data_IF_114218114465
#
_entry.id   IF_114218114465
#
_cell.length_a   1.000
_cell.length_b   1.000
_cell.length_c   1.000
_cell.angle_alpha   90.00
_cell.angle_beta   90.00
_cell.angle_gamma   90.00
#
_symmetry.space_group_name_H-M   'P 1'
#
loop_
_entity.id
_entity.type
_entity.pdbx_description
1 polymer ?
#
# COMPACT_ATOMS: atom_id res chain seq x y z
N UNK A 1 10.76 -26.92 -6.03
CA UNK A 1 11.47 -25.44 -5.75
C UNK A 1 11.32 -24.75 -7.05
N UNK A 2 10.55 -23.60 -7.42
CA UNK A 2 10.54 -22.93 -8.64
C UNK A 2 11.75 -21.96 -8.42
N UNK A 3 12.87 -21.69 -9.41
CA UNK A 3 14.03 -21.51 -9.14
C UNK A 3 14.46 -20.03 -9.43
N UNK A 4 14.69 -19.12 -8.23
CA UNK A 4 14.49 -17.55 -8.10
C UNK A 4 16.25 -17.07 -8.21
N UNK A 5 17.07 -18.09 -8.83
CA UNK A 5 18.67 -18.10 -9.30
C UNK A 5 18.46 -17.11 -9.75
N UNK A 6 17.59 -16.06 -10.47
CA UNK A 6 18.15 -14.87 -11.44
C UNK A 6 17.45 -13.29 -11.06
N UNK A 7 16.82 -13.29 -9.52
CA UNK A 7 16.75 -12.46 -8.96
C UNK A 7 17.47 -11.82 -8.51
N UNK A 8 17.76 -10.07 -8.83
CA UNK A 8 18.74 -9.29 -8.50
C UNK A 8 18.23 -8.34 -7.65
N UNK A 9 16.88 -8.03 -7.77
CA UNK A 9 16.24 -6.56 -6.76
C UNK A 9 14.48 -7.25 -6.43
N UNK A 10 14.33 -7.17 -5.04
CA UNK A 10 13.34 -6.89 -4.62
C UNK A 10 12.72 -5.75 -4.30
N UNK A 11 11.07 -5.67 -4.65
CA UNK A 11 10.44 -4.30 -4.28
C UNK A 11 9.33 -5.00 -3.69
N UNK A 12 9.19 -3.79 -2.51
CA UNK A 12 8.08 -4.03 -1.30
C UNK A 12 7.27 -3.17 -1.51
N UNK A 13 6.05 -3.28 -1.43
CA UNK A 13 4.53 -2.63 -1.24
C UNK A 13 5.07 -2.02 0.33
N UNK A 14 4.07 -0.74 -0.10
CA UNK A 14 4.57 -0.22 1.97
C UNK A 14 3.40 -0.59 2.78
N UNK A 15 1.98 -0.05 2.27
CA UNK A 15 1.19 0.44 3.36
C UNK A 15 0.47 -1.10 3.38
N UNK A 16 0.34 -1.87 4.59
CA UNK A 16 -0.33 -3.10 4.70
C UNK A 16 0.86 -4.50 4.22
N UNK A 17 2.15 -3.79 3.90
CA UNK A 17 2.85 -5.12 3.64
C UNK A 17 4.09 -4.50 4.61
N UNK A 18 4.63 -3.50 4.59
CA UNK A 18 5.57 -3.15 5.58
C UNK A 18 5.09 -2.76 7.15
N UNK A 19 4.27 -2.07 6.86
CA UNK A 19 3.47 -1.38 7.98
C UNK A 19 1.93 -1.44 7.93
N UNK A 20 1.60 -1.56 9.06
CA UNK A 20 -0.73 -1.26 8.78
C UNK A 20 -0.94 0.13 8.80
N UNK A 21 -2.01 -0.18 7.66
CA UNK A 21 -2.80 0.86 7.39
C UNK A 21 -4.23 1.22 7.18
N UNK A 22 -4.96 0.02 6.71
CA UNK A 22 -6.10 -0.35 6.34
C UNK A 22 -7.31 0.17 7.52
N UNK A 23 -6.64 -0.31 8.70
CA UNK A 23 -7.47 -0.50 9.80
C UNK A 23 -7.51 0.60 10.54
N UNK A 24 -6.65 1.58 10.39
CA UNK A 24 -6.76 2.75 11.09
C UNK A 24 -7.80 3.79 9.69
N UNK A 25 -7.88 3.90 8.63
CA UNK A 25 -9.05 4.10 7.75
C UNK A 25 -10.26 3.65 8.04
N UNK A 26 -10.23 2.49 8.35
CA UNK A 26 -11.73 1.57 8.91
C UNK A 26 -12.01 2.50 10.31
N UNK A 27 -10.95 2.44 11.22
CA UNK A 27 -11.28 3.01 12.65
C UNK A 27 -11.78 4.87 12.26
N UNK A 28 -11.08 5.54 11.19
CA UNK A 28 -11.65 6.73 10.79
C UNK A 28 -13.34 6.71 10.49
N UNK A 29 -13.38 6.29 9.37
CA UNK A 29 -14.46 5.76 8.53
C UNK A 29 -15.39 5.50 9.64
N UNK A 30 -15.41 4.43 10.47
CA UNK A 30 -16.14 4.24 11.29
C UNK A 30 -16.99 5.36 12.76
N UNK A 31 -15.58 5.69 12.98
CA UNK A 31 -15.99 7.15 14.03
C UNK A 31 -16.98 8.40 12.77
N UNK A 32 -15.96 8.48 11.59
CA UNK A 32 -17.31 9.42 10.52
C UNK A 32 -18.32 9.17 10.63
N UNK A 33 -19.57 7.35 10.40
CA UNK A 33 -20.56 7.33 10.38
C UNK A 33 -21.08 7.63 11.49
N UNK A 34 -20.18 7.46 12.89
CA UNK A 34 -20.59 7.97 13.91
C UNK A 34 -21.39 9.85 13.75
N UNK A 35 -20.55 10.45 13.62
CA UNK A 35 -20.72 11.56 13.21
C UNK A 35 -22.19 11.94 12.56
N UNK A 36 -22.13 11.10 11.29
CA UNK A 36 -23.24 11.25 10.41
C UNK A 36 -24.11 10.86 10.71
N UNK A 37 -24.61 9.94 11.81
CA UNK A 37 -25.64 9.12 12.34
C UNK A 37 -26.85 10.31 12.19
N UNK A 38 -27.23 11.55 12.28
CA UNK A 38 -28.36 11.78 12.33
C UNK A 38 -29.22 12.29 11.10
N UNK A 39 -28.27 12.09 9.74
CA UNK A 39 -28.56 11.92 8.48
C UNK A 39 -28.46 10.73 8.24
N UNK A 40 -27.94 9.48 8.26
CA UNK A 40 -28.14 8.38 7.78
C UNK A 40 -27.89 6.82 8.52
N UNK A 41 -27.56 5.70 8.46
CA UNK A 41 -27.27 5.30 9.09
C UNK A 41 -26.39 4.81 8.35
N UNK A 42 -24.79 4.10 9.58
CA UNK A 42 -23.55 3.63 9.45
C UNK A 42 -23.37 2.48 7.45
N UNK A 43 -24.02 2.21 7.28
CA UNK A 43 -24.33 1.37 6.21
C UNK A 43 -24.39 2.41 4.97
N UNK A 44 -25.40 3.04 5.20
CA UNK A 44 -25.85 4.05 3.72
C UNK A 44 -24.44 5.09 3.90
N UNK A 45 -24.35 5.51 4.80
CA UNK A 45 -22.95 6.51 5.21
C UNK A 45 -21.63 5.99 4.22
N UNK A 46 -21.29 4.90 4.43
CA UNK A 46 -20.46 4.43 4.08
C UNK A 46 -20.68 3.96 2.79
N UNK A 47 -22.14 3.45 2.23
CA UNK A 47 -21.84 3.02 0.96
C UNK A 47 -22.02 4.37 -0.35
N UNK A 48 -22.77 5.25 0.63
CA UNK A 48 -22.61 6.90 -0.19
C UNK A 48 -20.99 7.22 -0.15
N UNK A 49 -19.99 7.28 0.63
CA UNK A 49 -18.62 7.27 0.95
C UNK A 49 -17.54 6.72 -0.25
N UNK A 50 -17.83 5.19 -0.29
CA UNK A 50 -17.24 4.36 -1.77
C UNK A 50 -17.89 4.93 -2.49
N UNK A 51 -19.79 5.52 -2.62
CA UNK A 51 -19.74 5.97 -4.38
C UNK A 51 -18.66 7.32 -4.51
N UNK A 52 -18.60 7.90 -3.07
CA UNK A 52 -17.96 9.51 -3.84
C UNK A 52 -16.29 9.15 -3.76
N UNK A 53 -15.43 8.43 -3.14
CA UNK A 53 -14.76 7.93 -3.16
C UNK A 53 -14.16 7.33 -5.01
N UNK A 54 -14.97 6.52 -5.40
CA UNK A 54 -15.56 6.02 -6.63
C UNK A 54 -15.34 7.03 -7.59
N UNK A 55 -16.50 7.78 -7.62
CA UNK A 55 -16.26 8.86 -8.39
C UNK A 55 -15.12 10.02 -8.40
N UNK A 56 -14.50 9.97 -7.41
CA UNK A 56 -13.14 11.52 -7.47
C UNK A 56 -11.67 10.32 -7.60
N UNK A 57 -11.72 9.38 -7.95
CA UNK A 57 -10.53 8.77 -7.55
C UNK A 57 -9.55 8.73 -8.71
N UNK A 58 -10.22 9.23 -10.12
CA UNK A 58 -9.10 9.38 -11.42
C UNK A 58 -8.51 10.82 -11.26
N UNK A 59 -9.02 11.95 -10.45
CA UNK A 59 -8.90 13.24 -9.96
C UNK A 59 -8.02 13.40 -9.00
N UNK A 60 -8.67 12.67 -8.10
CA UNK A 60 -7.64 12.91 -6.49
C UNK A 60 -6.93 11.86 -6.37
N UNK A 61 -6.72 10.88 -6.95
CA UNK A 61 -5.91 9.50 -6.74
C UNK A 61 -6.24 9.20 -5.12
N UNK A 62 -5.13 8.89 -4.62
CA UNK A 62 -5.19 7.57 -3.20
C UNK A 62 -4.41 8.70 -2.12
N UNK A 63 -4.69 8.14 -0.85
CA UNK A 63 -4.14 9.34 0.18
C UNK A 63 -5.00 9.90 0.94
N UNK A 64 -4.39 10.20 2.23
CA UNK A 64 -5.08 10.66 3.14
C UNK A 64 -5.78 11.88 3.25
N UNK A 65 -4.96 12.74 2.57
CA UNK A 65 -5.85 14.22 2.05
C UNK A 65 -6.94 14.26 0.94
N UNK A 66 -6.68 13.33 0.48
CA UNK A 66 -7.79 12.93 -1.24
C UNK A 66 -9.01 12.54 0.42
N UNK A 67 -8.64 11.56 0.88
CA UNK A 67 -9.50 10.83 2.07
C UNK A 67 -10.56 12.00 2.55
N UNK A 68 -9.88 12.98 3.35
CA UNK A 68 -9.96 13.90 4.21
C UNK A 68 -10.85 14.94 2.88
N UNK A 69 -11.00 15.30 2.29
CA UNK A 69 -11.93 15.96 1.50
C UNK A 69 -12.92 15.02 0.77
N UNK A 70 -12.98 13.83 -0.01
CA UNK A 70 -14.22 13.25 0.29
C UNK A 70 -14.99 12.85 1.12
N UNK A 71 -14.62 12.51 2.48
CA UNK A 71 -15.25 12.86 4.06
C UNK A 71 -16.37 14.12 3.69
N UNK A 72 -15.25 15.00 3.85
CA UNK A 72 -16.43 16.30 4.11
C UNK A 72 -17.22 16.51 2.87
N UNK A 73 -16.66 16.31 1.21
CA UNK A 73 -17.82 16.36 0.64
C UNK A 73 -18.70 15.09 0.49
N UNK A 74 -19.13 13.76 1.21
CA UNK A 74 -19.97 12.75 1.28
C UNK A 74 -20.54 13.65 2.48
N UNK A 75 -19.96 13.99 3.87
CA UNK A 75 -20.80 14.94 4.17
C UNK A 75 -21.92 15.98 4.03
N UNK A 76 -21.42 16.17 3.17
CA UNK A 76 -22.42 17.66 2.99
C UNK A 76 -23.27 16.98 1.80
N UNK A 77 -23.16 15.69 1.12
CA UNK A 77 -23.84 15.64 0.41
C UNK A 77 -25.14 14.62 1.42
N UNK A 78 -24.52 13.81 1.92
CA UNK A 78 -25.46 12.92 2.78
C UNK A 78 -26.31 13.92 3.60
N UNK A 79 -25.86 15.01 4.22
CA UNK A 79 -26.59 16.10 5.00
C UNK A 79 -27.56 16.69 4.20
N UNK A 80 -27.37 16.98 3.10
CA UNK A 80 -28.03 17.82 1.90
C UNK A 80 -28.00 19.01 2.65
N UNK A 81 -26.29 19.60 3.12
CA UNK A 81 -26.10 20.82 2.98
C UNK A 81 -26.25 21.16 4.75
N UNK A 82 -26.76 20.40 5.59
CA UNK A 82 -27.04 20.66 6.51
C UNK A 82 -26.12 20.27 7.47
N UNK A 83 -24.90 19.84 7.38
CA UNK A 83 -24.00 19.66 8.21
C UNK A 83 -22.82 20.95 8.78
N UNK A 84 -23.20 21.08 10.34
CA UNK A 84 -22.95 22.22 10.70
C UNK A 84 -21.32 22.07 10.51
N UNK A 85 -20.64 23.43 10.94
CA UNK A 85 -19.49 23.57 10.49
C UNK A 85 -18.18 23.06 11.89
N UNK A 86 -19.12 22.55 12.63
CA UNK A 86 -18.15 21.98 13.78
C UNK A 86 -18.17 20.32 13.79
N UNK A 87 -19.09 19.44 12.74
CA UNK A 87 -19.16 18.61 12.72
C UNK A 87 -18.03 18.46 11.06
N UNK A 88 -17.83 19.25 10.20
CA UNK A 88 -16.97 19.24 9.26
C UNK A 88 -15.26 19.82 9.48
N UNK A 89 -15.08 20.58 11.08
CA UNK A 89 -14.15 20.43 11.99
C UNK A 89 -13.70 19.20 12.35
N UNK A 90 -14.49 18.72 13.09
CA UNK A 90 -13.90 16.84 13.83
C UNK A 90 -13.75 16.18 12.61
N UNK A 91 -14.49 16.06 11.15
CA UNK A 91 -14.18 15.76 9.96
C UNK A 91 -12.52 15.58 9.74
N UNK A 92 -12.78 17.07 9.50
CA UNK A 92 -11.22 17.56 9.26
C UNK A 92 -9.98 16.90 10.01
N UNK A 93 -10.34 16.80 11.36
CA UNK A 93 -9.35 16.50 12.33
C UNK A 93 -9.45 14.79 12.47
N UNK A 94 -10.06 14.23 11.89
CA UNK A 94 -10.27 12.56 11.55
C UNK A 94 -9.52 12.03 10.25
N UNK A 95 -9.33 12.96 9.24
CA UNK A 95 -8.48 12.66 8.15
C UNK A 95 -6.76 12.83 8.50
N UNK A 96 -6.85 14.17 9.40
CA UNK A 96 -5.47 14.59 9.75
C UNK A 96 -4.97 13.45 11.03
N UNK A 97 -5.57 13.02 11.49
CA UNK A 97 -4.99 11.80 12.42
C UNK A 97 -4.34 10.89 11.53
N UNK A 98 -4.91 10.61 10.21
CA UNK A 98 -3.94 10.01 9.46
C UNK A 98 -2.84 9.90 8.95
N UNK A 99 -2.42 11.60 8.80
CA UNK A 99 -1.27 11.80 8.51
C UNK A 99 0.14 11.78 9.61
N UNK A 100 -0.51 11.72 10.54
CA UNK A 100 0.21 11.28 11.97
C UNK A 100 0.71 10.03 12.42
N UNK A 101 0.61 8.74 11.86
CA UNK A 101 0.42 7.41 11.99
C UNK A 101 1.93 7.30 11.99
N UNK A 102 1.74 6.28 13.33
CA UNK A 102 3.48 6.40 13.41
C UNK A 102 4.61 4.97 12.28
N UNK A 103 3.75 4.41 11.47
CA UNK A 103 4.09 3.44 10.36
C UNK A 103 4.89 2.19 11.34
N UNK A 104 4.18 1.59 12.49
CA UNK A 104 5.03 0.92 12.81
C UNK A 104 5.24 -0.38 12.46
N UNK A 105 6.12 -0.72 11.90
CA UNK A 105 6.49 -2.00 11.17
C UNK A 105 5.69 -3.21 11.38
N UNK A 106 5.51 -4.13 10.95
CA UNK A 106 4.44 -5.41 10.88
C UNK A 106 5.45 -5.94 11.38
N UNK A 107 4.71 -7.09 12.20
CA UNK A 107 6.05 -8.38 12.63
C UNK A 107 6.97 -9.14 11.70
N UNK A 108 7.95 -8.92 12.32
CA UNK A 108 9.35 -9.52 11.21
C UNK A 108 9.52 -8.91 10.06
N UNK A 109 8.86 -7.97 10.09
CA UNK A 109 9.47 -6.92 8.45
C UNK A 109 10.89 -6.25 8.71
N UNK A 110 11.49 -5.59 10.06
CA UNK A 110 12.44 -5.63 9.76
C UNK A 110 13.38 -6.15 9.90
N UNK A 111 13.06 -7.40 10.50
CA UNK A 111 14.31 -8.45 10.66
C UNK A 111 14.46 -9.51 9.05
N UNK A 112 13.29 -9.39 8.84
CA UNK A 112 13.19 -9.77 7.19
C UNK A 112 14.16 -9.02 6.15
N UNK A 113 14.00 -7.53 6.26
CA UNK A 113 14.45 -6.55 5.85
C UNK A 113 16.39 -6.44 5.96
N UNK A 114 16.64 -6.84 7.00
CA UNK A 114 18.01 -6.57 7.23
C UNK A 114 18.65 -8.09 7.27
N UNK A 115 17.78 -9.12 7.48
CA UNK A 115 18.23 -10.55 6.69
C UNK A 115 19.01 -10.20 5.05
N UNK A 116 17.47 -9.58 4.13
CA UNK A 116 18.04 -9.36 2.55
C UNK A 116 18.73 -8.49 1.70
N UNK A 117 19.18 -7.45 3.08
CA UNK A 117 19.73 -6.67 3.05
C UNK A 117 21.66 -6.72 3.10
N UNK A 118 21.77 -7.44 4.17
CA UNK A 118 22.75 -8.17 4.29
C UNK A 118 23.36 -9.28 3.96
N UNK A 119 22.51 -10.10 2.82
CA UNK A 119 23.18 -11.23 2.08
C UNK A 119 23.92 -10.73 0.82
N UNK A 120 25.25 -11.36 0.70
CA UNK A 120 25.95 -11.21 -0.10
C UNK A 120 26.69 -12.09 -1.07
N UNK A 121 26.60 -11.96 -2.05
CA UNK A 121 27.35 -13.03 -3.52
C UNK A 121 28.61 -13.60 -2.80
N UNK A 122 29.14 -14.86 -3.90
CA UNK A 122 30.83 -15.43 -3.48
C UNK A 122 31.58 -14.03 -3.86
N UNK A 123 31.29 -13.02 -4.43
CA UNK A 123 31.90 -11.64 -4.24
C UNK A 123 32.13 -10.97 -3.14
N UNK A 124 31.26 -11.19 -2.44
CA UNK A 124 31.12 -10.14 -1.26
C UNK A 124 30.35 -9.06 -1.43
N UNK A 125 29.70 -8.92 -2.93
CA UNK A 125 28.65 -8.05 -3.39
C UNK A 125 27.14 -8.25 -2.74
N UNK A 126 26.44 -7.01 -2.32
CA UNK A 126 25.26 -7.25 -1.98
C UNK A 126 24.14 -7.95 -3.01
N UNK A 127 23.27 -9.24 -2.73
CA UNK A 127 23.21 -10.10 -3.02
C UNK A 127 21.57 -9.44 -4.09
N UNK A 128 21.05 -8.69 -3.07
CA UNK A 128 19.54 -7.82 -3.47
C UNK A 128 19.78 -6.50 -3.99
N UNK A 129 18.93 -5.54 -5.04
CA UNK A 129 18.60 -4.29 -4.80
C UNK A 129 17.00 -4.23 -3.68
N UNK A 130 17.14 -3.25 -2.87
CA UNK A 130 16.06 -3.18 -2.21
C UNK A 130 15.19 -2.13 -2.39
N UNK A 131 13.87 -1.88 -2.82
CA UNK A 131 12.96 -1.07 -3.01
C UNK A 131 11.73 -0.81 -2.52
N UNK A 132 11.27 0.11 -2.27
CA UNK A 132 9.68 0.55 -1.79
C UNK A 132 9.32 0.85 -3.02
N UNK A 133 8.08 0.21 -3.31
CA UNK A 133 7.28 0.51 -4.58
C UNK A 133 5.67 0.79 -4.10
N UNK A 134 5.01 2.08 -4.12
CA UNK A 134 4.03 1.98 -2.94
C UNK A 134 3.27 3.27 -3.90
N UNK A 135 2.11 2.96 -3.58
CA UNK A 135 1.34 4.32 -4.37
C UNK A 135 0.69 5.61 -3.00
N UNK A 136 0.29 6.30 -3.66
CA UNK A 136 0.11 7.26 -3.02
C UNK A 136 0.30 8.86 -2.74
N UNK A 137 0.13 9.53 -1.78
CA UNK A 137 1.01 10.91 -1.53
C UNK A 137 2.35 11.39 -0.88
N UNK A 138 3.22 11.58 -1.89
CA UNK A 138 4.59 11.86 -2.02
C UNK A 138 5.22 11.80 -0.72
N UNK A 139 4.60 13.18 -0.20
CA UNK A 139 5.01 13.48 1.50
C UNK A 139 4.74 12.43 2.58
N UNK A 140 2.99 12.20 2.31
CA UNK A 140 2.64 11.38 3.22
C UNK A 140 3.55 9.98 3.26
N UNK A 141 4.21 9.55 1.89
CA UNK A 141 4.88 8.09 2.21
C UNK A 141 6.39 8.18 2.81
N UNK A 142 6.47 9.47 2.03
CA UNK A 142 7.96 9.51 2.75
C UNK A 142 8.31 9.77 3.94
N UNK A 143 6.88 10.74 5.07
CA UNK A 143 7.09 10.57 6.08
C UNK A 143 6.58 9.10 6.68
N UNK A 144 5.89 8.35 6.46
CA UNK A 144 5.46 7.29 6.88
C UNK A 144 6.72 6.43 6.97
N UNK A 145 7.13 6.34 5.92
CA UNK A 145 9.11 5.08 5.49
C UNK A 145 9.68 6.13 6.42
N UNK A 146 10.22 7.39 6.78
CA UNK A 146 10.82 8.15 7.58
C UNK A 146 10.85 7.34 9.10
N UNK A 147 9.10 7.73 9.64
CA UNK A 147 8.29 7.15 10.53
C UNK A 147 9.11 5.22 11.29
N UNK A 148 9.37 4.83 10.64
CA UNK A 148 8.85 3.15 10.21
C UNK A 148 10.72 2.81 10.43
N UNK A 149 11.64 3.57 10.30
CA UNK A 149 13.09 3.67 10.56
C UNK A 149 13.20 2.94 9.47
N UNK A 150 12.57 2.14 8.46
CA UNK A 150 13.05 1.34 7.30
C UNK A 150 13.56 1.80 6.33
N UNK A 151 13.64 2.96 6.25
CA UNK A 151 14.76 3.92 5.14
C UNK A 151 15.62 2.97 4.67
N UNK A 152 16.56 2.85 5.34
CA UNK A 152 18.29 2.75 5.40
C UNK A 152 18.06 1.62 4.86
N UNK A 153 17.31 0.47 4.87
CA UNK A 153 17.50 -0.60 4.10
C UNK A 153 16.90 -0.67 2.59
N UNK A 154 16.57 0.49 1.68
CA UNK A 154 16.46 0.57 0.80
C UNK A 154 17.41 1.28 -0.15
N UNK A 155 17.42 0.96 -1.62
CA UNK A 155 18.23 1.56 -2.61
C UNK A 155 18.03 2.22 -3.18
N UNK A 156 16.11 2.25 -3.27
CA UNK A 156 15.36 2.95 -4.16
C UNK A 156 13.68 3.20 -3.53
N UNK A 157 13.19 4.02 -3.26
CA UNK A 157 12.35 4.64 -2.91
C UNK A 157 11.52 5.23 -4.38
N UNK A 158 10.46 4.34 -4.62
CA UNK A 158 9.72 4.89 -5.83
C UNK A 158 7.87 4.62 -5.44
N UNK A 159 7.29 5.86 -4.99
CA UNK A 159 6.23 6.54 -5.22
C UNK A 159 5.45 6.98 -6.22
N UNK A 160 4.09 6.24 -6.30
CA UNK A 160 3.78 6.41 -7.39
C UNK A 160 2.23 6.82 -7.71
N UNK A 161 1.39 7.36 -8.37
CA UNK A 161 0.10 7.31 -8.36
C UNK A 161 -0.76 6.41 -8.68
N UNK A 162 0.07 5.49 -9.35
CA UNK A 162 -0.33 4.11 -9.80
C UNK A 162 0.09 2.91 -9.88
N UNK A 163 -0.06 1.81 -9.43
CA UNK A 163 1.08 0.67 -10.02
C UNK A 163 1.16 0.12 -11.44
N UNK A 164 0.99 1.43 -12.46
CA UNK A 164 0.77 0.62 -13.83
C UNK A 164 2.05 -0.34 -13.95
N UNK A 165 1.55 -0.93 -15.40
CA UNK A 165 3.13 -1.62 -16.61
C UNK A 165 4.22 -0.63 -16.47
N UNK A 166 3.71 0.37 -16.83
CA UNK A 166 4.90 1.31 -17.14
C UNK A 166 5.83 1.93 -16.10
N UNK A 167 4.90 2.11 -14.54
CA UNK A 167 5.65 3.01 -12.96
C UNK A 167 6.52 0.96 -13.43
N UNK A 168 6.25 0.16 -13.37
CA UNK A 168 7.12 -1.58 -13.16
C UNK A 168 7.79 -1.29 -14.07
N UNK A 169 7.98 -0.59 -15.50
CA UNK A 169 9.12 -0.79 -16.12
C UNK A 169 10.56 0.66 -15.45
N UNK A 170 9.67 1.75 -15.35
CA UNK A 170 10.42 2.47 -14.48
C UNK A 170 10.96 2.06 -13.53
N UNK A 171 10.66 1.75 -12.33
CA UNK A 171 11.31 1.01 -11.31
C UNK A 171 12.05 0.20 -11.75
N UNK A 172 11.94 -0.82 -12.63
CA UNK A 172 13.02 -1.46 -13.17
C UNK A 172 14.33 -1.25 -13.80
N UNK A 173 14.10 -0.18 -14.47
CA UNK A 173 15.25 0.95 -14.45
C UNK A 173 15.82 1.62 -13.70
N UNK A 174 15.32 1.95 -13.19
CA UNK A 174 15.77 2.24 -11.53
C UNK A 174 16.35 1.59 -10.53
N UNK A 175 15.98 0.33 -10.93
CA UNK A 175 16.95 -0.65 -10.02
C UNK A 175 17.87 -1.36 -11.11
N UNK A 176 18.14 -1.14 -12.16
CA UNK A 176 19.00 -1.55 -12.99
C UNK A 176 18.85 -3.28 -13.13
N UNK A 177 17.57 -3.41 -13.65
CA UNK A 177 17.06 -5.02 -14.09
C UNK A 177 16.35 -5.00 -14.88
N UNK A 178 16.09 -6.30 -15.14
CA UNK A 178 15.14 -6.69 -16.36
C UNK A 178 13.99 -6.86 -15.29
N UNK A 179 12.87 -7.33 -15.95
CA UNK A 179 11.79 -7.77 -15.32
C UNK A 179 11.60 -8.90 -14.94
N UNK A 180 12.20 -9.91 -15.48
CA UNK A 180 12.77 -11.32 -14.96
C UNK A 180 13.36 -11.53 -14.02
N UNK A 181 14.36 -10.23 -13.22
CA UNK A 181 15.15 -9.94 -12.24
C UNK A 181 14.88 -9.47 -10.78
N UNK A 182 13.18 -9.02 -11.34
CA UNK A 182 12.53 -8.35 -10.38
C UNK A 182 11.54 -9.28 -9.57
N UNK A 183 11.58 -9.12 -8.60
CA UNK A 183 10.59 -9.62 -6.95
C UNK A 183 9.64 -9.03 -6.51
N UNK A 184 8.67 -8.70 -6.82
CA UNK A 184 7.65 -7.14 -6.40
C UNK A 184 6.86 -8.51 -5.05
N UNK A 185 6.99 -7.64 -3.85
CA UNK A 185 6.07 -8.25 -2.79
C UNK A 185 5.33 -7.67 -2.18
N UNK A 186 3.91 -7.58 -1.94
CA UNK A 186 3.02 -6.67 -1.73
C UNK A 186 1.80 -7.56 -1.12
N UNK A 187 0.89 -6.68 -0.85
CA UNK A 187 -0.43 -7.35 -0.30
C UNK A 187 -1.61 -7.26 -0.80
N UNK A 188 -1.86 -6.40 -2.26
CA UNK A 188 -2.71 -6.47 -2.93
C UNK A 188 -2.38 -7.11 -4.46
N UNK A 189 -3.26 -8.25 -4.50
CA UNK A 189 -3.49 -8.73 -5.56
C UNK A 189 -3.42 -7.88 -7.29
N UNK A 190 -4.53 -6.62 -6.97
CA UNK A 190 -4.30 -5.80 -8.03
C UNK A 190 -3.45 -4.95 -8.49
N UNK A 191 -2.76 -4.63 -7.14
CA UNK A 191 -1.90 -3.51 -7.76
C UNK A 191 -0.63 -4.17 -7.22
N UNK A 192 -0.37 -5.66 -6.92
CA UNK A 192 1.32 -5.53 -6.34
C UNK A 192 1.64 -6.62 -7.56
N UNK A 193 0.38 -7.55 -7.01
CA UNK A 193 0.77 -8.94 -7.97
C UNK A 193 0.52 -8.98 -9.64
N UNK A 194 -0.99 -8.91 -9.96
CA UNK A 194 -1.00 -8.68 -11.14
C UNK A 194 -0.44 -8.26 -12.13
N UNK A 195 -0.22 -6.70 -11.98
CA UNK A 195 1.09 -5.79 -13.01
C UNK A 195 2.33 -6.43 -13.03
N UNK A 196 2.64 -6.76 -12.11
CA UNK A 196 4.24 -7.55 -11.77
C UNK A 196 4.14 -8.61 -12.18
N UNK A 197 2.95 -9.79 -12.50
CA UNK A 197 3.84 -10.79 -13.24
C UNK A 197 2.77 -10.38 -14.97
N UNK A 198 2.72 -9.77 -15.12
CA UNK A 198 2.10 -9.24 -16.59
C UNK A 198 3.33 -8.71 -17.28
N UNK A 199 4.62 -7.62 -16.60
CA UNK A 199 5.60 -7.71 -17.49
C UNK A 199 6.70 -8.83 -17.04
N UNK A 200 6.04 -9.89 -16.88
CA UNK A 200 7.14 -11.01 -16.51
C UNK A 200 7.74 -11.02 -14.89
N UNK A 201 7.74 -10.20 -14.35
CA UNK A 201 8.26 -10.25 -12.88
C UNK A 201 7.83 -11.07 -12.07
N UNK A 202 8.67 -11.35 -10.77
CA UNK A 202 8.25 -12.60 -9.96
C UNK A 202 7.48 -11.42 -9.07
N UNK A 203 6.58 -12.51 -8.29
CA UNK A 203 6.04 -11.99 -7.35
C UNK A 203 5.49 -12.78 -5.78
N UNK A 204 5.66 -12.41 -5.02
CA UNK A 204 4.97 -12.89 -3.70
C UNK A 204 3.84 -11.92 -2.70
N UNK A 205 2.79 -12.64 -2.83
CA UNK A 205 1.39 -11.75 -2.45
C UNK A 205 1.42 -12.74 -1.00
N UNK A 206 1.51 -11.42 -0.06
CA UNK A 206 1.48 -11.68 1.74
C UNK A 206 0.29 -10.92 2.12
N UNK A 207 -0.93 -12.08 1.86
CA UNK A 207 -2.17 -11.10 2.09
C UNK A 207 -2.42 -10.60 3.24
N UNK A 208 -3.03 -9.29 3.55
CA UNK A 208 -3.32 -8.65 4.81
C UNK A 208 -4.74 -9.17 5.11
N UNK A 209 -5.08 -8.95 6.36
CA UNK A 209 -6.39 -9.38 6.93
C UNK A 209 -7.38 -8.74 6.11
N UNK A 210 -7.27 -7.57 6.17
CA UNK A 210 -8.40 -6.75 5.72
C UNK A 210 -7.97 -6.04 4.21
N UNK A 211 -8.55 -6.18 2.79
CA UNK A 211 -8.61 -5.80 1.96
C UNK A 211 -9.62 -4.61 1.79
N UNK A 212 -8.83 -2.86 1.44
CA UNK A 212 -9.44 -2.33 0.73
C UNK A 212 -10.55 -2.50 -0.23
N UNK A 213 -11.60 -1.66 -0.12
CA UNK A 213 -13.24 -2.46 -1.37
C UNK A 213 -12.37 -2.28 -2.80
N UNK A 214 -11.70 -1.03 -3.01
CA UNK A 214 -11.25 -0.60 -4.10
C UNK A 214 -9.95 -1.55 -4.78
N UNK A 215 -9.57 -2.41 -3.92
CA UNK A 215 -8.51 -3.54 -4.13
C UNK A 215 -8.77 -4.51 -4.37
N UNK A 216 -10.06 -5.27 -4.11
CA UNK A 216 -10.68 -6.04 -4.54
C UNK A 216 -10.63 -6.87 -5.98
N UNK A 217 -10.29 -8.14 -6.11
CA UNK A 217 -10.14 -8.32 -7.61
C UNK A 217 -9.78 -9.79 -7.65
N UNK A 218 -10.44 -10.60 -8.49
CA UNK A 218 -10.18 -11.77 -8.97
C UNK A 218 -8.80 -12.36 -8.86
N UNK A 219 -8.14 -13.46 -8.01
CA UNK A 219 -7.32 -13.67 -7.85
C UNK A 219 -7.04 -15.24 -8.94
N UNK A 220 -5.51 -15.65 -9.49
CA UNK A 220 -5.35 -16.31 -9.90
C UNK A 220 -4.11 -16.82 -9.71
N UNK A 221 -4.04 -18.18 -10.20
CA UNK A 221 -2.35 -19.17 -10.05
C UNK A 221 -1.27 -18.90 -11.24
N UNK A 222 0.15 -18.71 -11.04
CA UNK A 222 0.88 -18.23 -11.75
C UNK A 222 1.87 -18.97 -11.81
N UNK A 223 2.83 -19.38 -12.32
CA UNK A 223 4.15 -19.95 -11.93
C UNK A 223 5.21 -19.66 -11.62
N UNK A 224 5.24 -17.66 -11.52
CA UNK A 224 5.83 -16.69 -10.87
C UNK A 224 5.71 -16.37 -9.70
N UNK A 225 4.19 -17.02 -9.33
CA UNK A 225 3.62 -16.56 -8.00
C UNK A 225 4.12 -17.36 -6.77
N UNK A 226 4.14 -16.79 -5.79
CA UNK A 226 4.16 -17.55 -4.58
C UNK A 226 3.00 -16.56 -3.88
N UNK A 227 2.51 -17.87 -2.68
CA UNK A 227 1.69 -17.22 -1.66
C UNK A 227 2.16 -17.16 -0.20
N UNK A 228 2.57 -16.14 0.80
CA UNK A 228 2.65 -16.23 1.83
C UNK A 228 2.01 -16.14 3.20
N UNK A 229 1.74 -16.38 4.67
CA UNK A 229 1.15 -16.26 5.50
C UNK A 229 1.85 -14.58 5.80
N UNK A 230 3.22 -14.76 5.75
CA UNK A 230 4.08 -13.42 6.37
C UNK A 230 5.38 -13.39 5.88
N UNK A 231 6.03 -12.10 6.13
CA UNK A 231 7.04 -11.70 5.34
C UNK A 231 8.08 -12.66 5.62
N UNK A 232 8.19 -13.00 6.93
CA UNK A 232 9.47 -13.68 7.49
C UNK A 232 9.30 -15.16 6.55
N UNK A 233 8.47 -15.49 5.79
CA UNK A 233 8.27 -16.82 5.04
C UNK A 233 9.34 -16.17 3.98
N UNK A 234 9.62 -15.33 3.04
CA UNK A 234 10.44 -14.45 2.47
C UNK A 234 11.98 -15.54 2.01
N UNK A 235 12.65 -15.65 3.73
CA UNK A 235 13.60 -15.87 3.72
C UNK A 235 13.90 -17.53 3.19
N UNK A 236 12.69 -18.11 2.92
CA UNK A 236 12.99 -19.76 2.61
C UNK A 236 12.58 -19.87 1.39
N UNK A 237 11.95 -18.93 0.64
CA UNK A 237 11.75 -19.00 -0.68
C UNK A 237 12.88 -18.56 -1.74
N UNK A 238 13.84 -17.63 -0.98
CA UNK A 238 14.69 -17.02 -1.30
C UNK A 238 16.24 -17.53 -1.20
#
# INVERSE_FOLDING_TARGET
MLNMQGIRAIAFDADDTLWELQNHFEAVEHEYCRLLAPWGNSDEVSAALFATETANMADMGYGCKAFTILLVENAVRVSHGAVTGDIIGRIVELGKSLLHLGATPLEGVEQTLRYLHGLTDEHGARRYRLAVFTKGELLDQENKLRRSGLAPFFDVVSIVSDKTEEAYHRLCADLDVSPAELLMVGNSFRSDIAPALQIGAYAVHVPFRTIWAHEKTEEYEHERLWRVDSLKEIKRIL
#
